data_IF_762209842650
#
_entry.id   IF_762209842650
#
_cell.length_a   1.000
_cell.length_b   1.000
_cell.length_c   1.000
_cell.angle_alpha   90.00
_cell.angle_beta   90.00
_cell.angle_gamma   90.00
#
_symmetry.space_group_name_H-M   'P 1'
#
loop_
_entity.id
_entity.type
_entity.pdbx_description
1 polymer ?
#
# COMPACT_ATOMS: atom_id res chain seq x y z
N UNK A 1 9.72 -17.63 -1.14
CA UNK A 1 10.10 -16.47 -1.53
C UNK A 1 10.34 -15.61 -0.98
N UNK A 2 11.66 -15.47 -0.94
CA UNK A 2 12.59 -14.39 -0.35
C UNK A 2 11.95 -13.04 -0.37
N UNK A 3 11.57 -12.42 0.41
CA UNK A 3 10.62 -11.31 0.55
C UNK A 3 11.48 -10.20 -0.18
N UNK A 4 13.04 -10.03 0.60
CA UNK A 4 13.47 -8.63 0.34
C UNK A 4 14.55 -8.80 -0.68
N UNK A 5 14.47 -9.58 -1.68
CA UNK A 5 15.15 -9.39 -3.40
C UNK A 5 15.55 -7.54 -3.73
N UNK A 6 16.29 -7.22 -3.79
CA UNK A 6 17.06 -6.02 -4.48
C UNK A 6 15.94 -5.59 -5.65
N UNK A 7 15.55 -6.41 -6.35
CA UNK A 7 14.83 -6.54 -7.64
C UNK A 7 13.45 -6.05 -8.43
N UNK A 8 12.88 -6.82 -6.68
CA UNK A 8 11.08 -6.45 -6.34
C UNK A 8 10.73 -5.28 -6.97
N UNK A 9 11.63 -3.73 -6.26
CA UNK A 9 10.86 -2.44 -6.78
C UNK A 9 11.17 -1.93 -7.92
N UNK A 10 12.35 -2.77 -8.79
CA UNK A 10 12.49 -2.38 -10.09
C UNK A 10 11.35 -3.19 -10.98
N UNK A 11 11.52 -4.56 -10.55
CA UNK A 11 10.13 -5.32 -11.35
C UNK A 11 8.60 -4.44 -11.15
N UNK A 12 8.20 -3.72 -10.35
CA UNK A 12 7.51 -3.37 -9.55
C UNK A 12 6.60 -1.82 -10.59
N UNK A 13 8.52 -0.71 -10.52
CA UNK A 13 8.51 -0.50 -11.24
C UNK A 13 8.16 -0.14 -12.83
N UNK A 14 8.83 -1.44 -13.52
CA UNK A 14 8.57 -1.81 -14.81
C UNK A 14 7.15 -2.43 -15.09
N UNK A 15 6.59 -2.93 -14.37
CA UNK A 15 4.99 -3.25 -14.40
C UNK A 15 4.44 -2.27 -14.56
N UNK A 16 4.36 -1.35 -13.68
CA UNK A 16 3.46 0.05 -13.37
C UNK A 16 3.96 0.75 -14.53
N UNK A 17 4.84 0.73 -15.78
CA UNK A 17 5.44 2.02 -16.86
C UNK A 17 4.92 1.12 -17.81
N UNK A 18 4.71 -1.00 -17.57
CA UNK A 18 4.76 -1.52 -18.85
C UNK A 18 3.06 -1.28 -18.95
N UNK A 19 2.16 -1.37 -17.94
CA UNK A 19 0.67 -1.64 -17.81
C UNK A 19 0.06 -0.20 -18.43
N UNK A 20 0.82 1.32 -18.18
CA UNK A 20 0.51 2.44 -18.04
C UNK A 20 0.81 2.83 -20.03
N UNK A 21 1.53 2.29 -20.63
CA UNK A 21 2.24 2.66 -21.80
C UNK A 21 1.41 2.66 -22.61
N UNK A 22 1.26 3.98 -23.36
CA UNK A 22 -0.39 4.68 -23.71
C UNK A 22 0.42 3.57 -25.42
N UNK A 23 1.82 3.33 -25.51
CA UNK A 23 1.97 2.59 -26.80
C UNK A 23 1.21 0.76 -26.62
N UNK A 24 0.37 0.41 -26.04
CA UNK A 24 0.86 -0.97 -25.82
C UNK A 24 -1.02 -1.06 -26.05
N UNK A 25 -1.87 -0.27 -26.10
CA UNK A 25 -3.30 -0.17 -25.76
C UNK A 25 -3.74 -0.75 -24.54
N UNK A 26 -3.01 -0.47 -23.32
CA UNK A 26 -3.40 -1.19 -22.18
C UNK A 26 -4.16 -0.18 -21.44
N UNK A 27 -4.99 -0.53 -20.27
CA UNK A 27 -5.77 0.87 -20.01
C UNK A 27 -5.23 0.87 -18.32
N UNK A 28 -3.77 0.56 -18.09
CA UNK A 28 -3.23 0.59 -16.73
C UNK A 28 -3.90 -0.66 -15.67
N UNK A 29 -3.14 -0.48 -14.22
CA UNK A 29 -3.43 -1.51 -13.44
C UNK A 29 -4.91 -1.53 -13.07
N UNK A 30 -5.62 -0.65 -12.92
CA UNK A 30 -7.06 -0.48 -12.66
C UNK A 30 -8.31 -1.21 -13.87
N UNK A 31 -7.28 -1.32 -14.82
CA UNK A 31 -8.37 -2.52 -15.50
C UNK A 31 -7.78 -3.73 -16.04
N UNK A 32 -6.35 -3.23 -16.22
CA UNK A 32 -5.88 -5.29 -16.16
C UNK A 32 -5.51 -5.73 -15.28
N UNK A 33 -5.09 -5.11 -13.97
CA UNK A 33 -5.05 -5.75 -12.67
C UNK A 33 -6.29 -6.51 -12.39
N UNK A 34 -7.45 -6.24 -11.92
CA UNK A 34 -8.47 -7.27 -11.94
C UNK A 34 -8.92 -8.34 -12.76
N UNK A 35 -8.93 -7.90 -13.88
CA UNK A 35 -9.15 -8.45 -15.55
C UNK A 35 -7.95 -9.85 -15.35
N UNK A 36 -6.73 -9.56 -14.81
CA UNK A 36 -5.60 -10.74 -14.81
C UNK A 36 -6.13 -11.70 -13.18
N UNK A 37 -6.02 -10.99 -12.32
CA UNK A 37 -6.60 -11.77 -11.12
C UNK A 37 -7.74 -12.56 -11.32
N UNK A 38 -8.45 -12.16 -12.07
CA UNK A 38 -9.20 -12.86 -11.84
C UNK A 38 -9.61 -14.10 -12.86
N UNK A 39 -8.82 -14.08 -14.48
CA UNK A 39 -8.19 -15.14 -15.07
C UNK A 39 -7.27 -16.19 -14.53
N UNK A 40 -6.32 -15.61 -13.59
CA UNK A 40 -5.25 -15.92 -12.55
C UNK A 40 -6.41 -17.35 -11.54
N UNK A 41 -7.19 -16.75 -10.57
CA UNK A 41 -7.89 -17.16 -9.31
C UNK A 41 -9.42 -17.98 -10.59
N UNK A 42 -9.26 -17.75 -11.58
CA UNK A 42 -10.37 -19.02 -12.15
C UNK A 42 -9.99 -20.01 -12.42
N UNK A 43 -8.31 -20.30 -13.06
CA UNK A 43 -7.66 -21.43 -13.60
C UNK A 43 -7.29 -22.22 -12.10
N UNK A 44 -7.43 -22.07 -10.89
CA UNK A 44 -7.69 -22.88 -10.14
C UNK A 44 -5.98 -22.66 -9.25
N UNK A 45 -5.22 -22.14 -9.68
CA UNK A 45 -3.93 -21.81 -9.46
C UNK A 45 -3.97 -21.48 -7.94
N UNK A 46 -4.59 -21.33 -6.95
CA UNK A 46 -4.60 -20.33 -5.64
C UNK A 46 -5.69 -21.33 -4.84
N UNK A 47 -5.69 -21.17 -3.22
CA UNK A 47 -6.35 -21.72 -2.38
C UNK A 47 -7.32 -20.68 -2.34
N UNK A 48 -8.72 -20.87 -1.65
CA UNK A 48 -9.78 -19.83 -1.77
C UNK A 48 -9.93 -18.65 -1.07
N UNK A 49 -8.97 -19.29 0.34
CA UNK A 49 -8.96 -18.27 1.95
C UNK A 49 -7.61 -17.12 1.32
N UNK A 50 -6.91 -17.12 0.38
CA UNK A 50 -6.09 -16.42 -0.50
C UNK A 50 -6.65 -15.54 -1.23
N UNK A 51 -7.75 -15.64 -1.89
CA UNK A 51 -8.04 -14.60 -2.89
C UNK A 51 -8.62 -12.78 -2.64
N UNK A 52 -8.84 -12.98 -1.16
CA UNK A 52 -9.32 -11.61 -0.43
C UNK A 52 -8.00 -10.66 -0.17
N UNK A 53 -7.12 -11.66 0.44
CA UNK A 53 -5.52 -11.06 0.25
C UNK A 53 -5.30 -10.56 -0.80
N UNK A 54 -5.33 -11.31 -2.06
CA UNK A 54 -5.05 -10.56 -3.19
C UNK A 54 -5.42 -9.85 -3.75
N UNK A 55 -6.98 -9.65 -3.90
CA UNK A 55 -7.79 -8.41 -4.11
C UNK A 55 -7.65 -7.01 -3.05
N UNK A 56 -7.20 -7.61 -2.14
CA UNK A 56 -6.96 -6.64 -1.08
C UNK A 56 -5.96 -5.93 -1.12
N UNK A 57 -4.91 -6.89 -1.82
CA UNK A 57 -3.36 -5.97 -2.36
C UNK A 57 -3.02 -5.56 -3.39
N UNK A 58 -4.13 -6.06 -4.37
CA UNK A 58 -4.34 -5.08 -5.79
C UNK A 58 -5.05 -3.83 -5.63
N UNK A 59 -6.51 -4.03 -4.49
CA UNK A 59 -7.17 -2.63 -4.30
C UNK A 59 -5.82 -1.69 -3.73
N UNK A 60 -5.07 -1.93 -2.69
CA UNK A 60 -3.81 -1.24 -2.15
C UNK A 60 -3.13 -0.20 -2.98
N UNK A 61 -2.93 -1.30 -3.92
CA UNK A 61 -1.68 -0.67 -4.91
C UNK A 61 -2.41 0.28 -5.99
N UNK A 62 -3.85 -0.30 -6.06
CA UNK A 62 -4.34 0.72 -7.20
C UNK A 62 -4.65 2.42 -6.15
N UNK A 63 -4.89 2.17 -5.10
CA UNK A 63 -5.09 3.19 -3.96
C UNK A 63 -3.77 4.25 -4.14
N UNK A 64 -2.72 3.61 -3.79
CA UNK A 64 -1.32 4.25 -4.04
C UNK A 64 -0.96 5.03 -5.32
N UNK A 65 -1.03 4.36 -6.68
CA UNK A 65 -1.28 4.87 -7.54
C UNK A 65 -2.14 5.91 -8.10
N UNK A 66 -3.57 6.09 -7.18
CA UNK A 66 -4.41 7.26 -7.19
C UNK A 66 -3.93 8.34 -6.71
N UNK A 67 -3.23 7.97 -5.57
CA UNK A 67 -2.84 9.11 -4.96
C UNK A 67 -1.81 9.65 -5.43
N UNK A 68 -0.76 8.72 -5.81
CA UNK A 68 0.47 9.28 -6.84
C UNK A 68 0.18 10.18 -7.92
N UNK A 69 -0.93 9.59 -8.65
CA UNK A 69 -1.36 10.36 -9.76
C UNK A 69 -2.39 11.68 -9.10
N UNK A 70 -2.78 11.63 -8.04
CA UNK A 70 -3.30 12.59 -7.84
C UNK A 70 -2.26 13.88 -7.39
N UNK A 71 -1.51 13.79 -6.35
CA UNK A 71 -0.51 14.43 -5.57
C UNK A 71 0.89 14.96 -6.97
N UNK A 72 1.41 14.19 -8.12
CA UNK A 72 2.47 14.49 -8.97
C UNK A 72 1.81 14.95 -10.38
N UNK A 73 0.36 15.03 -10.28
CA UNK A 73 -0.05 15.34 -11.54
C UNK A 73 0.51 16.20 -12.49
N UNK A 74 1.74 16.48 -12.44
CA UNK A 74 2.54 17.65 -13.55
C UNK A 74 3.61 16.90 -13.47
N UNK A 75 4.19 16.21 -13.41
CA UNK A 75 5.73 15.73 -13.64
C UNK A 75 5.23 14.68 -15.12
N UNK A 76 5.82 15.34 -16.12
CA UNK A 76 5.70 14.36 -16.92
C UNK A 76 7.27 13.63 -16.88
N UNK A 77 7.09 11.80 -16.49
CA UNK A 77 8.26 11.22 -15.99
C UNK A 77 9.35 11.67 -17.06
N UNK A 78 10.48 12.22 -16.57
CA UNK A 78 11.57 12.30 -17.51
C UNK A 78 12.00 10.84 -17.10
N UNK A 79 12.91 10.27 -18.55
CA UNK A 79 13.09 9.45 -19.25
C UNK A 79 14.27 8.95 -18.34
N UNK A 80 13.88 7.95 -17.79
CA UNK A 80 14.70 7.19 -16.84
C UNK A 80 14.53 7.36 -15.31
N UNK A 81 13.55 8.10 -14.69
CA UNK A 81 13.16 8.12 -13.56
C UNK A 81 12.01 7.48 -13.26
N UNK A 82 11.84 6.47 -11.83
CA UNK A 82 10.78 6.21 -11.20
C UNK A 82 10.04 6.75 -11.22
N UNK A 83 8.38 6.06 -11.18
CA UNK A 83 7.31 6.65 -10.92
C UNK A 83 6.50 6.07 -10.21
N UNK A 84 6.55 4.67 -10.11
CA UNK A 84 5.08 4.03 -9.61
C UNK A 84 6.20 3.72 -7.92
N UNK A 85 7.72 4.12 -8.23
CA UNK A 85 8.59 3.48 -6.53
C UNK A 85 8.81 5.04 -6.11
N UNK A 86 7.49 5.63 -5.33
CA UNK A 86 7.34 6.87 -4.97
C UNK A 86 7.04 6.65 -3.74
N UNK A 87 7.02 7.41 -2.64
CA UNK A 87 6.53 7.77 -1.38
C UNK A 87 5.47 8.57 -1.66
N UNK A 88 4.29 8.62 -0.85
CA UNK A 88 2.82 9.47 -1.35
C UNK A 88 2.04 9.64 0.40
N UNK A 89 1.95 11.28 0.37
CA UNK A 89 1.32 11.07 1.37
C UNK A 89 0.03 10.38 2.26
N UNK A 90 0.21 10.15 3.82
CA UNK A 90 -1.16 9.34 3.73
C UNK A 90 -2.52 9.67 4.04
N UNK A 91 -2.66 10.80 3.96
CA UNK A 91 -3.97 11.39 3.67
C UNK A 91 -4.12 11.38 2.09
N UNK A 92 -3.68 11.64 1.24
CA UNK A 92 -3.97 11.14 0.08
C UNK A 92 -3.94 10.28 -0.48
N UNK A 93 -3.28 8.55 0.38
CA UNK A 93 -3.44 7.32 0.54
C UNK A 93 -4.99 7.14 0.86
N UNK A 94 -4.85 7.50 1.95
CA UNK A 94 -6.73 6.93 2.42
C UNK A 94 -7.56 7.78 1.77
N UNK A 95 -7.57 8.95 1.32
CA UNK A 95 -8.66 9.18 0.29
C UNK A 95 -8.91 8.15 -0.64
N UNK A 96 -7.67 7.96 -1.63
CA UNK A 96 -7.84 7.36 -2.72
C UNK A 96 -7.73 5.84 -2.34
N UNK A 97 -7.85 5.30 -1.58
CA UNK A 97 -8.48 3.88 -0.78
C UNK A 97 -10.06 4.07 -0.92
N UNK A 98 -10.57 5.00 -0.68
CA UNK A 98 -11.85 5.15 -0.12
C UNK A 98 -13.07 6.00 -1.38
N UNK A 99 -13.58 5.69 -1.33
CA UNK A 99 -15.06 6.89 -2.33
C UNK A 99 -14.67 8.06 -1.88
N UNK A 100 -15.17 9.23 -3.09
CA UNK A 100 -14.92 10.46 -2.77
C UNK A 100 -16.03 11.36 -1.74
N UNK A 101 -17.26 10.32 -1.89
CA UNK A 101 -18.27 10.55 -1.33
C UNK A 101 -17.71 10.23 0.63
N UNK A 102 -16.73 9.71 0.92
CA UNK A 102 -16.72 9.31 2.08
C UNK A 102 -15.31 9.98 2.33
N UNK A 103 -14.64 11.11 1.39
CA UNK A 103 -13.21 11.43 1.52
C UNK A 103 -13.55 12.75 3.35
N UNK A 104 -14.68 13.26 3.40
CA UNK A 104 -14.77 13.96 4.47
C UNK A 104 -14.74 13.51 5.66
N UNK A 105 -15.75 12.80 5.51
CA UNK A 105 -15.95 11.67 6.89
C UNK A 105 -14.47 11.25 7.40
N UNK A 106 -14.25 10.74 6.22
CA UNK A 106 -12.52 9.47 6.86
C UNK A 106 -11.73 11.14 7.41
N UNK A 107 -11.54 12.02 6.77
CA UNK A 107 -10.34 13.08 7.59
C UNK A 107 -10.77 13.86 8.26
N UNK A 108 -12.22 13.95 9.12
CA UNK A 108 -12.47 14.37 9.93
C UNK A 108 -12.65 13.25 11.24
N UNK A 109 -12.14 12.14 10.93
CA UNK A 109 -13.00 11.23 12.26
C UNK A 109 -11.57 11.01 13.19
N UNK A 110 -11.67 11.15 14.27
CA UNK A 110 -11.37 11.17 15.57
C UNK A 110 -10.58 10.11 16.50
N UNK A 111 -9.52 9.99 16.81
CA UNK A 111 -8.96 9.10 17.29
C UNK A 111 -9.94 8.51 18.30
N UNK A 112 -10.43 7.37 18.95
CA UNK A 112 -10.91 6.59 20.03
C UNK A 112 -10.47 6.44 21.23
N UNK A 113 -9.05 6.90 21.47
CA UNK A 113 -8.29 6.44 22.07
C UNK A 113 -8.28 6.93 22.93
N UNK A 114 -9.08 7.16 24.42
CA UNK A 114 -8.89 8.17 25.46
C UNK A 114 -7.44 9.06 26.28
N UNK A 115 -6.24 8.76 25.73
CA UNK A 115 -5.64 9.18 26.37
C UNK A 115 -4.67 10.09 25.28
N UNK A 116 -5.18 10.57 24.13
CA UNK A 116 -4.75 11.26 23.08
C UNK A 116 -5.28 12.62 23.06
N UNK A 117 -4.67 13.60 22.44
CA UNK A 117 -5.31 14.88 22.16
C UNK A 117 -6.51 14.87 21.10
N UNK A 118 -7.76 14.66 21.18
CA UNK A 118 -8.69 14.19 19.68
C UNK A 118 -8.55 15.28 18.94
N UNK A 119 -7.62 15.23 17.76
CA UNK A 119 -7.38 15.31 16.40
C UNK A 119 -7.71 14.62 15.48
N UNK A 120 -8.21 15.46 14.26
CA UNK A 120 -8.69 15.27 13.14
C UNK A 120 -7.77 14.35 12.63
N UNK A 121 -8.22 13.04 11.98
CA UNK A 121 -7.08 12.27 11.14
C UNK A 121 -5.97 12.89 10.25
N UNK A 122 -7.01 13.66 9.39
CA UNK A 122 -5.83 14.86 8.61
C UNK A 122 -5.07 15.39 9.10
N UNK A 123 -5.36 15.86 9.95
CA UNK A 123 -4.17 16.49 11.24
C UNK A 123 -2.92 16.08 11.71
N UNK A 124 -3.39 14.44 12.47
CA UNK A 124 -2.64 13.73 12.90
C UNK A 124 -1.87 13.41 12.15
N UNK A 125 -2.16 13.08 10.32
CA UNK A 125 -1.05 12.36 9.79
C UNK A 125 -0.65 13.49 8.84
N UNK A 126 -0.61 14.64 9.30
CA UNK A 126 -0.43 16.10 7.96
C UNK A 126 1.17 15.65 8.09
N UNK A 127 2.08 15.63 6.86
CA UNK A 127 3.25 15.37 6.53
C UNK A 127 3.41 14.09 6.44
N UNK A 128 2.97 13.15 6.89
CA UNK A 128 3.57 11.49 7.28
C UNK A 128 3.08 11.02 5.99
N UNK A 129 4.03 10.01 5.29
CA UNK A 129 3.77 9.08 3.61
C UNK A 129 3.67 8.32 4.12
N UNK A 130 3.57 7.27 3.10
CA UNK A 130 3.38 5.83 2.80
C UNK A 130 4.68 5.92 1.65
N UNK A 131 5.66 4.56 1.85
CA UNK A 131 6.13 4.21 0.83
C UNK A 131 6.43 2.52 0.44
N UNK A 132 5.66 2.01 -0.18
CA UNK A 132 5.53 0.56 -1.14
C UNK A 132 5.13 0.51 -2.56
N UNK A 133 5.94 -0.45 -3.42
CA UNK A 133 5.72 -1.03 -4.48
C UNK A 133 5.11 -2.25 -4.84
N UNK A 134 5.28 -3.10 -3.73
CA UNK A 134 5.40 -4.46 -3.54
C UNK A 134 4.49 -4.91 -2.40
N UNK A 135 4.09 -6.02 -2.60
CA UNK A 135 4.27 -6.79 -1.19
C UNK A 135 4.99 -7.91 -0.69
N UNK A 136 5.62 -8.15 0.72
CA UNK A 136 6.36 -9.19 0.83
C UNK A 136 6.23 -10.52 2.28
N UNK A 137 5.69 -11.53 2.07
CA UNK A 137 5.50 -12.30 2.77
C UNK A 137 6.15 -11.89 4.17
N UNK A 138 6.31 -11.40 5.63
CA UNK A 138 6.72 -11.58 6.61
C UNK A 138 6.94 -12.44 7.29
N UNK A 139 8.05 -12.87 7.66
CA UNK A 139 8.62 -14.15 7.76
C UNK A 139 8.87 -14.74 9.29
N UNK A 140 8.73 -13.72 9.74
CA UNK A 140 8.32 -13.84 11.43
C UNK A 140 7.48 -12.82 12.05
N UNK A 141 6.86 -12.31 13.42
CA UNK A 141 6.67 -11.30 14.09
C UNK A 141 7.36 -9.94 14.00
N UNK A 142 8.83 -10.39 14.28
CA UNK A 142 9.81 -9.67 14.06
C UNK A 142 9.54 -8.42 13.25
N UNK A 143 9.45 -8.84 12.23
CA UNK A 143 9.08 -8.05 10.94
C UNK A 143 8.35 -6.76 10.77
N UNK A 144 7.08 -7.44 12.35
CA UNK A 144 5.87 -6.30 12.63
C UNK A 144 6.40 -5.20 13.33
N UNK A 145 7.48 -5.11 13.94
CA UNK A 145 8.01 -4.86 15.22
C UNK A 145 8.74 -3.22 14.67
N UNK A 146 8.99 -2.19 15.04
CA UNK A 146 9.00 -0.90 14.75
C UNK A 146 10.58 -0.80 13.81
N UNK A 147 11.49 -1.96 14.34
CA UNK A 147 12.22 -2.14 13.83
C UNK A 147 12.28 -2.59 12.39
N UNK A 148 11.45 -3.52 11.84
CA UNK A 148 10.83 -4.10 10.56
C UNK A 148 10.49 -3.49 9.99
N UNK A 149 9.34 -2.35 10.45
CA UNK A 149 8.66 -1.39 9.86
C UNK A 149 9.56 -0.05 8.98
N UNK A 150 10.87 0.07 9.66
CA UNK A 150 11.61 0.72 8.98
C UNK A 150 12.42 0.26 8.02
N UNK A 151 13.12 -1.24 8.44
CA UNK A 151 12.97 -2.23 6.95
C UNK A 151 12.38 -2.39 5.88
N UNK A 152 11.12 -2.11 6.27
CA UNK A 152 9.97 -2.44 5.05
C UNK A 152 10.08 -1.25 4.04
N UNK A 153 9.56 0.02 5.57
CA UNK A 153 9.74 1.02 4.45
C UNK A 153 10.84 1.22 3.05
N UNK A 154 12.20 1.27 4.23
CA UNK A 154 13.64 1.67 3.11
C UNK A 154 13.29 0.72 2.24
N UNK A 155 12.55 -0.86 2.32
CA UNK A 155 12.89 -1.58 0.91
C UNK A 155 11.84 -1.29 0.41
N UNK A 156 10.95 -0.51 0.41
CA UNK A 156 9.55 -0.18 -0.16
C UNK A 156 8.37 -0.97 -0.39
N UNK A 157 8.29 -2.49 0.64
CA UNK A 157 7.52 -3.47 1.08
C UNK A 157 6.43 -3.14 2.00
N UNK A 158 5.18 -3.17 1.28
CA UNK A 158 3.88 -3.65 2.56
C UNK A 158 4.14 -4.87 3.01
N UNK A 159 3.84 -5.29 4.08
CA UNK A 159 4.04 -6.47 4.93
C UNK A 159 3.05 -7.75 4.25
N UNK A 160 2.82 -8.76 3.99
CA UNK A 160 1.63 -9.54 4.19
C UNK A 160 1.88 -10.67 5.39
N UNK A 161 0.85 -10.83 6.54
CA UNK A 161 0.98 -11.15 7.18
C UNK A 161 1.14 -12.86 7.04
N UNK A 162 1.73 -14.30 8.19
CA UNK A 162 1.67 -15.38 7.48
C UNK A 162 0.71 -15.87 8.38
N UNK A 163 -0.29 -16.59 7.96
CA UNK A 163 -1.66 -17.83 8.20
C UNK A 163 -0.67 -17.95 9.93
N UNK A 164 -2.16 -17.48 10.83
CA UNK A 164 -2.28 -18.09 11.88
C UNK A 164 -1.64 -16.43 12.94
N UNK A 165 -1.14 -15.70 11.97
CA UNK A 165 -0.96 -14.00 12.99
C UNK A 165 -2.14 -13.12 12.68
N UNK A 166 -2.79 -13.57 13.74
CA UNK A 166 -4.56 -13.46 14.16
C UNK A 166 -4.91 -11.55 14.62
N UNK A 167 -3.98 -10.60 14.14
CA UNK A 167 -4.13 -9.25 14.20
C UNK A 167 -4.62 -8.41 12.90
N UNK A 168 -3.84 -8.88 11.87
CA UNK A 168 -3.98 -8.28 10.48
C UNK A 168 -3.27 -9.50 9.27
N UNK A 169 -3.55 -9.25 8.00
CA UNK A 169 -3.30 -10.02 6.85
C UNK A 169 -2.16 -9.14 5.88
N UNK A 170 -2.18 -7.43 5.90
CA UNK A 170 -2.02 -6.81 5.55
C UNK A 170 -0.99 -5.94 6.30
N UNK A 171 0.30 -5.26 6.55
CA UNK A 171 0.86 -4.05 7.06
C UNK A 171 1.52 -2.64 6.70
N UNK A 172 1.04 -2.40 6.50
CA UNK A 172 1.37 -1.07 5.22
C UNK A 172 2.62 0.06 6.28
N UNK A 173 4.11 0.29 6.02
CA UNK A 173 4.56 1.33 6.91
C UNK A 173 4.69 2.72 6.65
N UNK A 174 4.52 3.35 7.48
CA UNK A 174 4.13 4.87 7.39
C UNK A 174 5.47 5.49 8.54
N UNK A 175 5.96 6.33 7.61
CA UNK A 175 6.90 7.35 8.59
C UNK A 175 6.05 8.53 9.10
N UNK A 176 6.60 9.00 10.14
CA UNK A 176 5.40 10.27 10.79
C UNK A 176 6.99 11.18 10.80
N UNK A 177 6.81 11.82 9.66
CA UNK A 177 7.82 12.95 9.38
C UNK A 177 7.78 13.15 8.28
N UNK A 178 8.67 15.04 7.54
CA UNK A 178 8.51 14.61 6.14
C UNK A 178 9.82 14.14 5.80
N UNK A 179 9.94 14.16 4.49
CA UNK A 179 11.47 13.20 3.85
C UNK A 179 12.53 13.56 3.77
N UNK A 180 12.73 14.92 4.60
CA UNK A 180 14.16 15.22 4.95
C UNK A 180 14.36 14.56 6.46
N UNK A 181 13.49 14.33 7.35
CA UNK A 181 13.18 13.75 8.53
C UNK A 181 13.99 12.18 8.82
N UNK A 182 15.11 11.92 9.73
CA UNK A 182 15.47 10.61 9.58
C UNK A 182 14.60 9.55 9.89
N UNK A 183 14.52 8.47 9.08
CA UNK A 183 13.64 7.99 9.53
C UNK A 183 14.35 6.84 10.73
N UNK A 184 13.50 6.37 11.80
CA UNK A 184 13.97 5.94 13.42
C UNK A 184 13.07 4.98 13.47
N UNK A 185 12.96 3.63 14.20
CA UNK A 185 12.00 2.96 15.00
C UNK A 185 10.84 3.88 15.60
N UNK A 186 11.45 4.83 16.49
CA UNK A 186 9.69 5.78 17.51
C UNK A 186 9.27 6.97 16.67
N UNK A 187 9.59 6.83 14.92
CA UNK A 187 8.81 7.96 13.67
C UNK A 187 7.92 6.62 12.60
N UNK A 188 8.19 5.52 13.11
CA UNK A 188 7.46 4.40 12.31
C UNK A 188 6.22 4.13 13.43
N UNK A 189 4.98 4.41 12.51
CA UNK A 189 3.68 3.58 12.58
C UNK A 189 3.24 2.41 11.12
N UNK A 190 1.99 1.77 11.27
CA UNK A 190 1.85 1.21 10.35
C UNK A 190 0.27 1.40 10.36
N UNK A 191 -0.55 1.11 8.71
CA UNK A 191 -1.51 0.88 8.37
C UNK A 191 -2.06 -0.39 8.65
N UNK A 192 -2.84 -1.36 9.85
CA UNK A 192 -3.10 -2.76 9.59
C UNK A 192 -4.40 -2.86 8.89
N UNK A 193 -4.39 -4.04 8.08
CA UNK A 193 -4.97 -4.29 7.53
C UNK A 193 -5.96 -5.80 7.42
N UNK A 194 -7.19 -6.14 7.74
CA UNK A 194 -7.79 -7.16 7.33
C UNK A 194 -9.12 -7.27 6.56
N UNK A 195 -8.50 -8.28 5.51
CA UNK A 195 -9.29 -8.94 3.97
C UNK A 195 -10.17 -10.01 4.98
N UNK A 196 -11.75 -9.65 5.17
CA UNK A 196 -12.32 -10.61 5.51
C UNK A 196 -13.58 -10.94 4.00
N UNK A 197 -12.94 -12.34 3.63
CA UNK A 197 -13.83 -13.18 3.30
C UNK A 197 -15.38 -13.04 3.41
N UNK A 198 -16.50 -13.07 2.81
CA UNK A 198 -17.42 -13.19 2.97
C UNK A 198 -17.80 -14.63 2.95
N UNK A 199 -18.15 -15.49 3.94
CA UNK A 199 -18.91 -17.01 3.31
C UNK A 199 -20.04 -16.37 3.13
N UNK A 200 -20.86 -16.75 1.94
CA UNK A 200 -21.82 -17.07 1.56
C UNK A 200 -22.53 -18.27 2.19
N UNK A 201 -23.26 -17.31 2.93
CA UNK A 201 -24.61 -18.42 3.32
C UNK A 201 -25.25 -18.65 2.83
#
# INVERSE_FOLDING_TARGET
>A
MHTGAPSKPVLAEAAGQYLSSAGLNLKGVSVEGPQRLWEELSNGLMAWGEHGELAGQLLLTLAHNIALKSCYRAYDPKKNTPWYHCSIPVVAFLEALFGEEHHQLIMETKSTNPQGQVQKLSTAFAGCYVFFSHFGLADDTEMISEYGLVVALLCSVALQAKDGQESADAVIPIHMGALENPILPATMLAINLQFKNWQMA
#
